data_IF_180299139462
#
_entry.id   IF_180299139462
#
_cell.length_a   1.000
_cell.length_b   1.000
_cell.length_c   1.000
_cell.angle_alpha   90.00
_cell.angle_beta   90.00
_cell.angle_gamma   90.00
#
_symmetry.space_group_name_H-M   'P 1'
#
loop_
_entity.id
_entity.type
_entity.pdbx_description
1 polymer ?
#
# COMPACT_ATOMS: atom_id res chain seq x y z
N UNK A 1 3.29 48.08 17.33
CA UNK A 1 4.64 47.44 17.54
C UNK A 1 3.91 46.18 17.23
N UNK A 2 4.71 45.12 16.28
CA UNK A 2 4.23 44.11 15.90
C UNK A 2 5.54 43.32 15.43
N UNK A 3 6.77 43.88 15.01
CA UNK A 3 8.10 43.09 15.41
C UNK A 3 9.10 42.01 15.90
N UNK A 4 8.13 41.33 17.05
CA UNK A 4 8.81 40.65 17.96
C UNK A 4 8.12 39.30 17.53
N UNK A 5 7.12 39.50 17.04
CA UNK A 5 6.75 37.76 16.99
C UNK A 5 7.10 37.19 15.57
N UNK A 6 6.97 38.04 14.09
CA UNK A 6 7.30 37.43 13.20
C UNK A 6 9.48 36.75 13.37
N UNK A 7 9.88 37.14 13.79
CA UNK A 7 11.07 36.86 14.23
C UNK A 7 11.41 35.91 14.86
N UNK A 8 10.40 35.62 15.53
CA UNK A 8 10.26 34.56 16.75
C UNK A 8 9.99 33.10 16.25
N UNK A 9 8.82 33.62 15.07
CA UNK A 9 8.46 32.40 14.59
C UNK A 9 9.26 31.92 13.61
N UNK A 10 9.87 32.59 12.71
CA UNK A 10 10.86 32.20 11.66
C UNK A 10 12.18 31.72 12.20
N UNK A 11 12.66 31.90 13.53
CA UNK A 11 13.43 31.69 14.05
C UNK A 11 13.18 30.00 14.51
N UNK A 12 11.88 30.10 14.88
CA UNK A 12 11.62 28.44 15.24
C UNK A 12 11.47 27.98 14.27
N UNK A 13 10.73 28.23 13.11
CA UNK A 13 10.33 27.16 12.18
C UNK A 13 12.00 26.89 11.34
N UNK A 14 12.63 27.70 10.99
CA UNK A 14 14.04 27.40 10.54
C UNK A 14 14.65 26.09 11.31
N UNK A 15 15.09 26.58 13.34
CA UNK A 15 15.54 25.62 13.94
C UNK A 15 14.42 24.14 13.89
N UNK A 16 13.11 24.36 13.74
CA UNK A 16 12.43 23.37 13.25
C UNK A 16 12.57 22.27 11.87
N UNK A 17 12.92 22.80 11.05
CA UNK A 17 13.44 22.23 9.62
C UNK A 17 14.88 21.50 9.95
N UNK A 18 15.47 22.02 10.67
CA UNK A 18 16.57 22.30 10.57
C UNK A 18 16.50 20.58 11.75
N UNK A 19 16.55 20.17 12.23
CA UNK A 19 15.84 19.48 13.25
C UNK A 19 15.22 17.78 12.46
N UNK A 20 14.48 18.61 12.02
CA UNK A 20 13.76 17.50 10.75
C UNK A 20 14.40 16.73 9.57
N UNK A 21 15.81 17.17 9.18
CA UNK A 21 16.23 17.38 7.76
C UNK A 21 17.65 16.88 8.43
N UNK A 22 18.05 16.79 9.99
CA UNK A 22 19.19 16.01 10.66
C UNK A 22 18.25 14.71 10.83
N UNK A 23 17.38 14.79 11.34
CA UNK A 23 16.49 13.19 11.78
C UNK A 23 16.27 12.62 10.68
N UNK A 24 15.72 12.84 9.66
CA UNK A 24 15.92 11.91 8.47
C UNK A 24 16.85 11.79 7.84
N UNK A 25 17.94 12.71 7.76
CA UNK A 25 19.77 12.18 7.47
C UNK A 25 20.14 10.75 7.95
N UNK A 26 19.76 11.28 9.57
CA UNK A 26 20.14 9.93 10.68
C UNK A 26 19.22 8.48 10.20
N UNK A 27 18.02 8.72 10.09
CA UNK A 27 17.52 7.48 9.92
C UNK A 27 17.70 7.14 8.32
N UNK A 28 17.92 7.78 7.48
CA UNK A 28 18.41 7.50 5.94
C UNK A 28 19.93 6.51 6.27
N UNK A 29 20.88 7.16 6.70
CA UNK A 29 21.74 6.51 7.07
C UNK A 29 22.07 4.91 7.64
N UNK A 30 21.30 4.72 8.37
CA UNK A 30 20.83 3.79 8.99
C UNK A 30 20.15 2.87 8.35
N UNK A 31 18.81 3.15 7.75
CA UNK A 31 18.50 2.49 6.76
C UNK A 31 19.87 1.61 5.54
N UNK A 32 20.30 2.62 5.05
CA UNK A 32 21.42 2.57 4.19
C UNK A 32 22.65 1.35 4.56
N UNK A 33 22.97 1.46 5.24
CA UNK A 33 23.81 0.71 6.69
C UNK A 33 23.50 -0.61 6.52
N UNK A 34 21.76 -1.38 7.36
CA UNK A 34 21.11 -2.21 7.39
C UNK A 34 21.04 -3.02 5.46
N UNK A 35 20.93 -1.95 4.73
CA UNK A 35 20.67 -2.59 3.82
C UNK A 35 21.62 -3.26 2.77
N UNK A 36 22.98 -2.64 3.20
CA UNK A 36 24.25 -3.38 2.54
C UNK A 36 24.40 -4.52 2.63
N UNK A 37 24.24 -5.15 3.87
CA UNK A 37 23.72 -6.75 4.09
C UNK A 37 23.09 -7.66 3.85
N UNK A 38 21.89 -7.05 2.63
CA UNK A 38 20.26 -7.55 2.22
C UNK A 38 20.71 -8.23 1.02
N UNK A 39 20.48 -9.60 1.11
CA UNK A 39 20.30 -9.83 -0.33
C UNK A 39 19.52 -9.25 -1.36
N UNK A 40 20.17 -8.53 -2.40
CA UNK A 40 19.41 -8.09 -3.62
C UNK A 40 18.63 -8.85 -4.32
N UNK A 41 18.51 -10.47 -4.20
CA UNK A 41 17.84 -11.22 -4.81
C UNK A 41 16.29 -11.25 -4.67
N UNK A 42 16.02 -10.53 -3.06
CA UNK A 42 14.60 -10.94 -2.79
C UNK A 42 13.99 -9.77 -3.76
N UNK A 43 12.33 -9.87 -4.01
CA UNK A 43 11.62 -9.02 -3.95
C UNK A 43 11.13 -8.49 -2.70
N UNK A 44 11.93 -8.25 -2.05
CA UNK A 44 11.35 -7.30 -0.37
C UNK A 44 12.65 -7.86 0.56
N UNK A 45 12.72 -6.53 0.62
CA UNK A 45 13.79 -6.18 2.12
C UNK A 45 12.84 -5.90 3.35
N UNK A 46 13.08 -6.24 4.61
CA UNK A 46 12.72 -5.79 5.81
C UNK A 46 14.18 -5.64 6.42
N UNK A 47 13.93 -3.94 7.00
CA UNK A 47 14.97 -3.84 7.69
C UNK A 47 14.00 -3.15 9.09
N UNK A 48 14.40 -3.75 10.35
CA UNK A 48 14.00 -3.74 11.78
C UNK A 48 15.00 -2.20 12.28
N UNK A 49 14.35 -1.60 12.47
CA UNK A 49 15.37 0.00 12.89
C UNK A 49 15.73 -0.14 13.95
N UNK A 50 17.18 -0.11 15.40
CA UNK A 50 17.45 0.10 16.22
C UNK A 50 16.58 0.69 17.27
N UNK A 51 16.46 -0.13 18.23
CA UNK A 51 15.16 0.08 19.18
C UNK A 51 14.92 1.19 20.10
N UNK A 52 16.23 1.97 20.06
CA UNK A 52 16.22 3.77 20.87
C UNK A 52 15.79 4.66 19.45
N UNK A 53 15.48 3.92 18.15
CA UNK A 53 14.37 5.25 17.10
C UNK A 53 13.19 4.61 17.80
N UNK A 54 12.53 5.44 18.39
CA UNK A 54 11.20 5.01 18.40
C UNK A 54 9.98 5.60 17.31
N UNK A 55 10.39 4.33 16.18
CA UNK A 55 9.54 5.36 15.18
C UNK A 55 8.07 5.87 14.91
N UNK A 56 7.67 5.37 16.06
CA UNK A 56 6.18 5.45 16.41
C UNK A 56 6.04 7.16 17.14
N UNK A 57 6.94 7.43 17.40
CA UNK A 57 7.35 8.84 18.38
C UNK A 57 8.01 10.01 17.46
N UNK A 58 8.71 9.49 16.16
CA UNK A 58 9.26 10.32 15.07
C UNK A 58 7.90 11.43 14.28
N UNK A 59 8.21 12.61 13.97
CA UNK A 59 7.72 13.62 13.77
C UNK A 59 7.21 13.13 12.36
N UNK A 60 5.96 12.92 12.22
CA UNK A 60 5.07 13.05 10.63
C UNK A 60 5.53 13.13 9.44
N UNK A 61 6.73 14.40 9.31
CA UNK A 61 7.30 15.14 8.14
C UNK A 61 8.61 14.28 7.63
N UNK A 62 9.15 13.58 8.99
CA UNK A 62 10.28 12.77 8.79
C UNK A 62 9.96 11.59 8.02
N UNK A 63 9.09 11.03 8.74
CA UNK A 63 8.40 9.77 7.95
C UNK A 63 7.62 10.06 6.47
N UNK A 64 7.20 10.83 5.98
CA UNK A 64 6.68 11.26 4.74
C UNK A 64 8.06 11.42 4.49
N UNK A 65 9.17 12.42 4.19
CA UNK A 65 10.53 12.31 3.64
C UNK A 65 11.14 11.01 3.88
N UNK A 66 11.35 10.16 4.49
CA UNK A 66 12.14 8.36 4.37
C UNK A 66 11.01 8.04 3.58
N UNK A 67 9.93 7.96 3.76
CA UNK A 67 8.89 7.35 2.56
C UNK A 67 9.39 8.01 1.36
N UNK A 68 9.71 8.98 0.71
CA UNK A 68 9.85 9.62 -0.24
C UNK A 68 11.23 9.21 -0.75
N UNK A 69 12.10 8.81 0.34
CA UNK A 69 13.82 8.34 -0.26
C UNK A 69 13.84 6.74 -0.51
N UNK A 70 12.77 6.04 -0.10
CA UNK A 70 12.88 4.53 -0.25
C UNK A 70 11.47 3.99 -0.66
N UNK A 71 11.02 4.91 -1.05
CA UNK A 71 8.92 4.45 -1.40
C UNK A 71 8.60 2.83 -0.21
N UNK A 72 9.29 3.20 1.16
CA UNK A 72 9.16 1.81 2.08
C UNK A 72 7.76 2.06 2.54
N UNK A 73 7.45 0.97 3.01
CA UNK A 73 6.09 1.08 4.15
C UNK A 73 7.04 0.79 5.32
N UNK A 74 5.67 0.88 6.53
CA UNK A 74 6.55 0.77 7.90
C UNK A 74 5.61 0.03 8.99
N UNK A 75 5.79 -0.66 9.75
CA UNK A 75 4.64 -1.00 10.57
C UNK A 75 5.71 -1.22 12.09
N UNK A 76 5.70 -0.50 12.85
CA UNK A 76 6.27 0.23 14.32
C UNK A 76 7.79 0.90 13.98
N UNK A 77 8.75 -0.06 13.91
CA UNK A 77 9.88 0.00 14.05
C UNK A 77 10.53 -0.70 12.59
N UNK A 78 9.88 -1.62 12.20
CA UNK A 78 10.25 -2.38 10.95
C UNK A 78 9.54 -1.09 9.80
N UNK A 79 10.74 -1.48 8.78
CA UNK A 79 10.66 -0.75 7.36
C UNK A 79 11.17 -2.03 6.45
N UNK A 80 9.91 -1.51 5.42
CA UNK A 80 10.09 -3.05 4.54
C UNK A 80 9.90 -2.28 2.90
N UNK A 81 10.79 -2.64 2.11
CA UNK A 81 11.27 -1.96 0.67
C UNK A 81 10.94 -3.16 -0.03
N UNK A 82 10.02 -2.45 -1.40
CA UNK A 82 9.59 -3.64 -2.21
C UNK A 82 10.34 -3.34 -3.67
N UNK A 83 11.39 -4.60 -4.24
CA UNK A 83 12.01 -4.28 -5.23
C UNK A 83 10.94 -4.91 -6.28
N UNK A 84 10.32 -4.49 -7.40
CA UNK A 84 9.54 -5.20 -8.29
C UNK A 84 10.11 -5.17 -9.30
N UNK A 85 10.69 -6.02 -10.39
CA UNK A 85 11.08 -6.15 -11.47
C UNK A 85 9.96 -6.03 -12.18
N UNK A 86 10.75 -5.54 -13.83
CA UNK A 86 9.80 -5.61 -14.89
C UNK A 86 8.30 -6.25 -14.86
N UNK A 87 8.43 -7.78 -14.88
CA UNK A 87 7.22 -8.16 -14.78
C UNK A 87 5.92 -7.78 -13.79
N UNK A 88 6.33 -7.95 -12.92
CA UNK A 88 5.32 -7.42 -11.83
C UNK A 88 4.80 -5.97 -12.15
N UNK A 89 5.80 -5.36 -12.52
CA UNK A 89 5.66 -3.69 -12.60
C UNK A 89 4.48 -4.01 -14.16
N UNK A 90 4.14 -4.61 -15.14
CA UNK A 90 3.91 -5.12 -16.11
C UNK A 90 2.58 -5.40 -15.60
N UNK A 91 1.76 -6.45 -14.98
CA UNK A 91 0.58 -6.76 -14.32
C UNK A 91 0.06 -5.98 -13.48
N UNK A 92 0.95 -5.31 -12.33
CA UNK A 92 0.34 -4.16 -12.13
C UNK A 92 -0.29 -2.86 -13.00
N UNK A 93 0.48 -2.64 -13.67
CA UNK A 93 0.08 -1.71 -14.81
C UNK A 93 -1.69 -2.48 -15.71
N UNK A 94 -1.34 -3.39 -16.27
CA UNK A 94 -2.48 -3.92 -16.82
C UNK A 94 -3.93 -3.80 -15.54
N UNK A 95 -3.37 -4.29 -14.29
CA UNK A 95 -4.63 -4.51 -13.78
C UNK A 95 -4.93 -3.13 -13.52
N UNK A 96 -4.37 -2.22 -12.63
CA UNK A 96 -5.05 -0.70 -12.85
C UNK A 96 -5.90 -0.08 -13.77
N UNK A 97 -5.10 -0.28 -15.31
CA UNK A 97 -5.58 -0.01 -16.51
C UNK A 97 -7.24 -0.55 -16.83
N UNK A 98 -7.24 -1.59 -16.27
CA UNK A 98 -8.31 -2.06 -16.59
C UNK A 98 -9.43 -1.89 -15.43
N UNK A 99 -9.33 -1.89 -13.92
CA UNK A 99 -9.96 -1.16 -13.00
C UNK A 99 -10.33 -0.47 -13.55
N UNK A 100 -9.88 0.64 -13.62
CA UNK A 100 -10.14 2.51 -13.98
C UNK A 100 -11.02 2.15 -15.15
N UNK A 101 -10.52 1.24 -16.59
CA UNK A 101 -11.73 1.59 -17.36
C UNK A 101 -12.85 0.95 -16.63
N UNK A 102 -12.89 0.15 -16.05
CA UNK A 102 -14.32 -1.06 -15.61
C UNK A 102 -15.07 -0.11 -14.85
N UNK A 103 -14.22 0.55 -13.76
CA UNK A 103 -15.28 2.06 -13.03
C UNK A 103 -14.44 3.17 -13.06
N UNK A 104 -14.81 3.99 -14.25
CA UNK A 104 -14.09 5.28 -14.30
C UNK A 104 -14.31 6.22 -13.61
N UNK A 105 -15.28 6.15 -12.26
CA UNK A 105 -15.61 6.76 -11.34
C UNK A 105 -14.49 6.74 -9.96
N UNK A 106 -13.97 5.46 -10.35
CA UNK A 106 -13.41 5.33 -8.76
C UNK A 106 -11.92 5.27 -9.25
N UNK A 107 -11.11 5.69 -7.81
CA UNK A 107 -9.63 6.25 -7.64
C UNK A 107 -8.70 4.40 -8.37
N UNK A 108 -7.90 4.30 -8.76
CA UNK A 108 -7.07 3.28 -9.06
C UNK A 108 -5.99 3.93 -9.08
N UNK A 109 -5.06 3.56 -7.99
CA UNK A 109 -3.22 3.78 -8.33
C UNK A 109 -2.64 2.79 -7.46
N UNK A 110 -1.49 2.33 -8.23
CA UNK A 110 -0.67 1.45 -7.89
C UNK A 110 0.29 2.49 -7.10
N UNK A 111 1.66 1.45 -6.17
CA UNK A 111 2.60 2.27 -5.89
C UNK A 111 2.21 3.49 -5.11
N UNK A 112 1.31 3.07 -3.80
CA UNK A 112 0.17 4.22 -3.56
C UNK A 112 0.64 3.96 -1.81
N UNK A 113 0.70 4.73 -0.74
CA UNK A 113 0.86 4.91 0.73
C UNK A 113 -0.41 4.88 1.14
N UNK A 114 -1.09 4.14 2.17
CA UNK A 114 -1.90 4.56 3.08
C UNK A 114 -1.95 4.15 4.44
N UNK A 115 -2.73 4.92 5.28
CA UNK A 115 -2.55 4.51 7.10
C UNK A 115 -3.17 3.10 6.87
N UNK A 116 -3.54 2.25 7.79
CA UNK A 116 -3.97 1.10 8.15
C UNK A 116 -3.49 0.81 9.24
N UNK A 117 -4.62 0.99 10.22
CA UNK A 117 -4.33 0.40 11.90
C UNK A 117 -3.06 0.75 12.14
N UNK A 118 -2.67 2.43 12.05
CA UNK A 118 -1.44 2.91 12.39
C UNK A 118 -0.15 2.06 11.25
N UNK A 119 -0.32 1.49 10.51
CA UNK A 119 0.73 0.78 9.77
C UNK A 119 0.31 1.35 8.41
N UNK A 120 1.80 1.47 7.80
CA UNK A 120 2.04 2.72 6.98
C UNK A 120 1.98 1.69 5.42
N UNK A 121 1.40 0.90 4.76
CA UNK A 121 1.27 0.05 3.63
C UNK A 121 1.11 0.51 2.21
N UNK A 122 1.43 0.41 1.80
CA UNK A 122 1.82 -0.13 -0.10
C UNK A 122 0.98 -1.26 -0.36
N UNK A 123 -0.38 -1.08 -0.73
CA UNK A 123 -0.73 -2.34 -1.91
C UNK A 123 -0.12 -2.01 -2.87
N UNK A 124 0.24 -3.62 -3.69
CA UNK A 124 0.94 -2.98 -5.40
C UNK A 124 -0.45 -2.37 -5.69
N UNK A 125 -1.86 -2.82 -5.62
CA UNK A 125 -2.81 -1.93 -5.92
C UNK A 125 -3.70 -2.05 -4.86
N UNK A 126 -4.19 -0.58 -5.07
CA UNK A 126 -5.52 0.09 -4.31
C UNK A 126 -6.37 0.77 -5.75
N UNK A 127 -7.74 0.33 -4.50
CA UNK A 127 -9.18 0.85 -5.71
C UNK A 127 -10.39 2.01 -4.61
N UNK A 128 -10.30 2.98 -4.62
CA UNK A 128 -11.26 3.97 -3.60
C UNK A 128 -12.40 4.22 -4.89
N UNK A 129 -13.27 3.66 -3.99
CA UNK A 129 -14.65 4.32 -4.39
C UNK A 129 -15.09 5.89 -4.45
N UNK A 130 -14.62 6.49 -3.36
CA UNK A 130 -13.90 7.86 -3.14
C UNK A 130 -12.80 8.03 -2.96
N UNK A 131 -12.69 9.21 -4.03
CA UNK A 131 -11.32 9.55 -4.50
C UNK A 131 -10.39 10.17 -3.43
N UNK A 132 -9.61 9.71 -2.40
CA UNK A 132 -8.63 10.36 -1.39
C UNK A 132 -8.37 11.96 -2.00
N UNK A 133 -8.65 12.52 -1.08
CA UNK A 133 -8.48 14.85 -0.99
C UNK A 133 -6.97 14.58 -1.48
N UNK A 134 -6.97 15.95 -2.51
CA UNK A 134 -5.03 16.09 -3.23
C UNK A 134 -4.60 15.79 -1.66
N UNK A 135 -4.72 16.43 -0.45
CA UNK A 135 -3.95 16.64 0.70
C UNK A 135 -3.49 14.95 1.05
N UNK A 136 -4.47 13.81 0.68
CA UNK A 136 -3.83 12.42 1.22
C UNK A 136 -3.44 12.13 0.49
N UNK A 137 -3.41 12.51 -1.00
CA UNK A 137 -2.58 12.05 -2.39
C UNK A 137 -1.16 12.66 -2.23
N UNK A 138 -1.25 13.96 -2.18
CA UNK A 138 0.30 14.24 -1.88
C UNK A 138 1.17 13.95 -1.13
N UNK A 139 0.48 13.88 -0.19
CA UNK A 139 1.30 13.83 2.05
C UNK A 139 0.19 13.01 2.60
N UNK A 140 0.58 11.60 1.90
CA UNK A 140 -0.27 10.46 2.47
C UNK A 140 0.15 10.05 3.94
N UNK A 141 1.26 10.13 4.60
CA UNK A 141 1.51 9.97 6.04
C UNK A 141 0.91 11.19 6.79
N UNK A 142 1.35 12.26 6.60
CA UNK A 142 0.48 13.29 7.37
C UNK A 142 -0.51 13.09 7.40
N UNK A 143 -1.14 13.45 5.99
CA UNK A 143 -2.98 13.37 6.27
C UNK A 143 -3.51 12.21 6.18
N UNK A 144 -2.70 11.11 6.42
CA UNK A 144 -3.69 9.89 7.04
C UNK A 144 -4.19 9.00 5.70
N UNK A 145 -3.89 9.37 4.56
CA UNK A 145 -4.38 8.23 3.33
C UNK A 145 -5.47 6.84 3.87
N UNK A 146 -6.74 7.32 3.24
CA UNK A 146 -7.28 6.02 3.84
C UNK A 146 -7.03 4.98 3.09
N UNK A 147 -7.31 3.81 3.93
CA UNK A 147 -7.44 2.44 2.97
C UNK A 147 -8.13 1.89 1.85
N UNK A 148 -7.52 1.74 0.59
CA UNK A 148 -8.84 1.39 0.16
C UNK A 148 -9.79 0.52 0.43
N UNK A 149 -10.80 0.47 -1.01
CA UNK A 149 -11.68 -0.27 -0.70
C UNK A 149 -11.30 -1.59 -1.48
N UNK A 150 -11.15 -1.72 -2.25
CA UNK A 150 -10.09 -2.84 -2.77
C UNK A 150 -8.68 -3.37 -2.91
N UNK A 151 -8.19 -3.76 -1.82
CA UNK A 151 -6.56 -3.99 -1.36
C UNK A 151 -6.18 -5.00 -2.46
N UNK A 152 -5.25 -5.24 -3.31
CA UNK A 152 -4.43 -5.96 -4.34
C UNK A 152 -2.68 -5.92 -4.00
N UNK A 153 -2.66 -7.57 -3.91
CA UNK A 153 -1.24 -8.05 -3.63
C UNK A 153 -0.86 -8.94 -4.89
N UNK A 154 0.45 -8.98 -5.20
CA UNK A 154 1.06 -9.97 -6.04
C UNK A 154 1.04 -11.15 -5.27
N UNK A 155 0.94 -12.44 -5.49
CA UNK A 155 1.42 -13.97 -4.93
C UNK A 155 2.64 -13.94 -4.85
N UNK A 156 3.83 -13.41 -5.36
CA UNK A 156 4.97 -13.51 -5.39
C UNK A 156 6.07 -13.24 -4.15
N UNK A 157 5.19 -13.59 -3.07
CA UNK A 157 5.16 -12.97 -1.36
C UNK A 157 4.40 -14.33 -0.78
N UNK A 158 5.42 -14.55 0.20
CA UNK A 158 5.45 -15.29 1.51
C UNK A 158 4.02 -14.55 2.38
N UNK A 159 4.55 -12.92 2.30
CA UNK A 159 4.15 -12.19 2.96
C UNK A 159 2.97 -11.55 2.63
N UNK A 160 1.79 -12.18 1.29
CA UNK A 160 1.02 -11.26 0.84
C UNK A 160 -0.37 -12.01 1.73
N UNK A 161 -0.09 -12.74 2.04
CA UNK A 161 -1.50 -13.29 3.22
C UNK A 161 -1.22 -12.98 4.75
N UNK A 162 -0.47 -12.66 4.65
CA UNK A 162 -0.08 -11.87 5.68
C UNK A 162 -0.45 -10.54 6.00
N UNK A 163 -0.13 -9.02 4.65
CA UNK A 163 -0.17 -8.04 4.93
C UNK A 163 -2.09 -8.06 4.16
N UNK A 164 -2.89 -9.02 3.79
CA UNK A 164 -4.07 -8.82 3.07
C UNK A 164 -4.98 -9.50 5.20
N UNK A 165 -4.57 -10.28 5.67
CA UNK A 165 -4.87 -10.38 6.76
C UNK A 165 -5.29 -9.14 8.08
N UNK A 166 -3.59 -8.64 8.37
CA UNK A 166 -3.64 -7.44 8.52
C UNK A 166 -4.30 -5.75 8.09
N UNK A 167 -4.61 -6.36 7.07
CA UNK A 167 -5.18 -5.07 6.63
C UNK A 167 -6.94 -5.43 6.67
N UNK A 168 -7.25 -6.32 6.65
CA UNK A 168 -8.39 -6.78 6.94
C UNK A 168 -9.18 -6.52 8.65
N UNK A 169 -7.94 -7.35 9.18
CA UNK A 169 -8.16 -6.87 10.40
C UNK A 169 -8.22 -5.27 11.39
N UNK A 170 -7.93 -4.19 10.35
CA UNK A 170 -7.77 -3.15 10.89
C UNK A 170 -8.35 -1.88 10.04
N UNK A 171 -9.32 -2.72 9.34
CA UNK A 171 -10.31 -1.87 8.65
C UNK A 171 -11.57 -2.71 8.23
N UNK A 172 -12.48 -2.08 8.35
CA UNK A 172 -13.72 -2.20 8.32
C UNK A 172 -14.11 -1.79 6.92
N UNK A 173 -13.24 -1.22 6.35
CA UNK A 173 -13.92 -0.45 5.07
C UNK A 173 -13.08 -0.69 3.22
N UNK A 174 -12.16 -1.95 3.81
CA UNK A 174 -11.75 -3.06 2.88
C UNK A 174 -13.03 -3.89 2.40
N UNK A 175 -13.45 -3.55 0.94
CA UNK A 175 -14.53 -4.70 0.65
C UNK A 175 -14.16 -5.69 0.36
N UNK A 176 -12.99 -5.80 -0.64
CA UNK A 176 -12.13 -6.54 -1.32
C UNK A 176 -10.75 -6.51 -1.17
N UNK A 177 -10.82 -8.06 -1.22
CA UNK A 177 -8.95 -8.05 -1.10
C UNK A 177 -9.19 -9.43 -2.36
N UNK A 178 -7.79 -8.95 -2.98
CA UNK A 178 -7.52 -9.76 -4.20
C UNK A 178 -6.00 -10.17 -4.20
N UNK A 179 -5.28 -11.03 -4.81
CA UNK A 179 -4.89 -12.33 -4.60
C UNK A 179 -3.87 -12.01 -6.21
N UNK A 180 -3.45 -11.57 -7.13
CA UNK A 180 -3.32 -11.27 -8.49
C UNK A 180 -2.16 -12.32 -8.82
N UNK A 181 -2.60 -13.94 -9.51
CA UNK A 181 -1.52 -14.81 -9.98
C UNK A 181 -1.10 -14.73 -11.17
N UNK A 182 0.30 -14.46 -11.72
CA UNK A 182 0.80 -14.48 -13.22
C UNK A 182 0.15 -15.58 -13.46
N UNK A 183 0.01 -15.81 -15.04
CA UNK A 183 -0.16 -17.10 -15.42
C UNK A 183 0.93 -17.19 -16.23
N UNK A 184 2.31 -18.00 -15.70
CA UNK A 184 3.64 -18.33 -16.10
C UNK A 184 3.02 -19.91 -16.71
N UNK A 185 2.98 -20.84 -15.77
CA UNK A 185 2.77 -22.46 -15.83
C UNK A 185 1.30 -22.73 -15.57
N UNK A 186 0.98 -23.38 -17.13
CA UNK A 186 -0.50 -24.50 -17.48
C UNK A 186 -0.82 -25.15 -15.63
N UNK A 187 -2.67 -25.62 -16.44
CA UNK A 187 -3.80 -24.65 -16.66
C UNK A 187 -4.49 -24.50 -15.55
N UNK A 188 -4.49 -22.66 -15.20
CA UNK A 188 -6.19 -22.56 -14.57
C UNK A 188 -6.36 -22.49 -14.77
N UNK A 189 -8.35 -22.71 -15.14
CA UNK A 189 -9.29 -22.45 -15.77
C UNK A 189 -9.56 -21.40 -15.74
N UNK A 190 -10.29 -21.03 -17.01
CA UNK A 190 -10.50 -19.30 -17.23
C UNK A 190 -11.99 -19.16 -16.81
N UNK A 191 -11.89 -17.86 -16.23
CA UNK A 191 -13.05 -17.73 -15.70
C UNK A 191 -15.06 -18.36 -16.58
N UNK A 192 -15.22 -19.21 -16.00
CA UNK A 192 -16.41 -19.56 -16.41
C UNK A 192 -17.23 -18.20 -17.14
N UNK A 193 -17.43 -17.52 -16.76
CA UNK A 193 -18.30 -16.27 -16.93
C UNK A 193 -17.35 -15.03 -17.76
N UNK A 194 -16.79 -15.33 -18.82
CA UNK A 194 -16.15 -13.81 -19.21
C UNK A 194 -16.39 -13.06 -19.83
N UNK A 195 -18.17 -12.67 -19.57
CA UNK A 195 -19.01 -11.70 -20.08
C UNK A 195 -20.03 -10.79 -18.77
N UNK A 196 -20.05 -11.33 -17.95
CA UNK A 196 -20.41 -10.81 -17.16
C UNK A 196 -19.55 -9.50 -16.67
N UNK A 197 -20.11 -8.60 -16.15
CA UNK A 197 -19.96 -7.06 -15.95
C UNK A 197 -19.96 -7.09 -14.44
N UNK A 198 -19.22 -8.04 -13.65
CA UNK A 198 -19.44 -7.82 -12.13
C UNK A 198 -20.84 -8.10 -11.57
N UNK A 199 -21.06 -9.23 -11.02
CA UNK A 199 -22.18 -9.50 -10.09
C UNK A 199 -21.63 -9.29 -8.62
N UNK A 200 -23.32 -8.68 -7.67
CA UNK A 200 -22.89 -8.17 -6.35
C UNK A 200 -22.72 -9.48 -6.01
N UNK A 201 -21.73 -9.81 -4.57
CA UNK A 201 -22.03 -11.14 -3.86
C UNK A 201 -23.25 -10.60 -3.20
N UNK A 202 -23.93 -11.36 -3.14
CA UNK A 202 -25.18 -11.36 -2.99
C UNK A 202 -25.00 -12.03 -1.63
N UNK A 203 -24.76 -12.16 -0.22
CA UNK A 203 -24.60 -13.21 0.96
C UNK A 203 -25.83 -14.15 0.98
N UNK A 204 -25.65 -15.58 0.77
CA UNK A 204 -26.63 -16.36 0.64
C UNK A 204 -27.59 -16.44 2.30
N UNK A 205 -29.22 -16.57 2.09
CA UNK A 205 -30.14 -16.03 2.90
C UNK A 205 -29.66 -16.18 4.53
N UNK A 206 -28.25 -16.04 5.07
CA UNK A 206 -27.99 -16.37 6.80
C UNK A 206 -27.14 -15.54 6.76
N UNK A 207 -27.50 -13.86 6.42
CA UNK A 207 -26.78 -12.56 6.46
C UNK A 207 -26.22 -11.76 7.59
N UNK A 208 -25.68 -12.88 8.57
CA UNK A 208 -24.87 -12.69 9.64
C UNK A 208 -23.97 -12.94 9.47
N UNK A 209 -23.16 -14.25 8.58
CA UNK A 209 -22.25 -14.32 8.46
C UNK A 209 -20.73 -13.76 7.38
N UNK A 210 -20.27 -12.63 8.05
CA UNK A 210 -19.31 -11.68 7.41
C UNK A 210 -18.13 -13.31 6.86
N UNK A 211 -18.07 -13.33 5.84
CA UNK A 211 -16.70 -14.54 5.27
C UNK A 211 -15.67 -14.11 6.07
N UNK A 212 -14.82 -15.26 7.07
CA UNK A 212 -14.12 -15.26 7.56
C UNK A 212 -12.70 -15.08 7.55
N UNK A 213 -12.87 -15.32 6.37
CA UNK A 213 -10.96 -15.12 4.82
C UNK A 213 -11.98 -14.32 3.86
N UNK A 214 -10.53 -13.58 3.36
CA UNK A 214 -10.74 -12.67 1.90
C UNK A 214 -11.23 -13.14 0.95
N UNK A 215 -12.10 -12.64 0.23
CA UNK A 215 -13.44 -13.26 -0.80
C UNK A 215 -12.81 -13.20 -1.80
N UNK A 216 -11.38 -12.49 -2.48
CA UNK A 216 -11.49 -13.04 -3.99
C UNK A 216 -9.85 -13.50 -4.47
N UNK A 217 -10.15 -14.38 -4.75
CA UNK A 217 -8.71 -14.83 -5.84
C UNK A 217 -8.90 -14.21 -7.15
N UNK A 218 -8.05 -13.87 -8.02
CA UNK A 218 -8.05 -12.78 -9.06
C UNK A 218 -7.23 -13.23 -9.52
N UNK A 219 -8.02 -14.53 -10.78
CA UNK A 219 -7.11 -15.05 -11.74
C UNK A 219 -6.47 -13.58 -12.90
N UNK A 220 -5.48 -13.67 -13.53
CA UNK A 220 -5.15 -12.79 -14.68
C UNK A 220 -4.34 -13.59 -15.68
N UNK A 221 -4.90 -13.41 -16.76
CA UNK A 221 -4.19 -13.87 -18.08
C UNK A 221 -3.99 -12.63 -18.90
N UNK A 222 -2.84 -13.09 -19.25
CA UNK A 222 -1.47 -11.83 -20.27
C UNK A 222 -2.71 -11.51 -21.11
N UNK A 223 -3.34 -11.95 -22.01
CA UNK A 223 -4.31 -11.90 -22.74
C UNK A 223 -5.59 -11.10 -23.05
N UNK A 224 -6.40 -11.43 -21.90
CA UNK A 224 -7.56 -10.50 -21.25
C UNK A 224 -7.43 -9.65 -20.10
N UNK A 225 -8.78 -8.85 -20.55
CA UNK A 225 -8.91 -7.62 -19.00
C UNK A 225 -9.18 -8.50 -17.82
N UNK A 226 -8.98 -8.13 -16.63
CA UNK A 226 -9.43 -8.04 -15.49
C UNK A 226 -10.83 -8.42 -15.21
N UNK A 227 -11.06 -9.71 -14.67
CA UNK A 227 -12.28 -10.13 -14.28
C UNK A 227 -12.69 -10.75 -13.10
N UNK A 228 -12.77 -10.01 -11.91
CA UNK A 228 -13.15 -10.22 -10.43
C UNK A 228 -14.13 -11.83 -10.39
N UNK A 229 -13.67 -12.93 -10.21
CA UNK A 229 -14.78 -14.38 -10.10
C UNK A 229 -14.02 -15.52 -8.70
N UNK A 230 -14.95 -15.34 -7.87
CA UNK A 230 -14.52 -16.07 -6.46
C UNK A 230 -14.32 -17.55 -7.29
N UNK A 231 -13.84 -18.32 -6.39
CA UNK A 231 -13.53 -19.22 -6.60
C UNK A 231 -14.46 -19.97 -6.01
N UNK A 232 -14.75 -21.52 -6.82
CA UNK A 232 -15.78 -22.36 -6.51
C UNK A 232 -15.65 -22.80 -4.59
#
# INVERSE_FOLDING_TARGET
MSFAIEGQEMSNTITRETRQTSKVNQICMIIDELLLGQDKNQSYVMVSLPKEIDMNSVDVHVLEEVHANYRAERVGNDIFIKYDGINKENIQRYLTNSAGVFNPNWTVATNSICVIGGAERRPDIGVWFIRPTFAQRSRPIINRCPPPNVYIEDPDRDIALTRINFAQQHTTGIEFVGICIPDLTNPFHANPNPQQVSTHAVPAANQNARPTRAPYILHWNLTRPLKLSPSV
#
